data_IF_110201377389
#
_entry.id   IF_110201377389
#
_cell.length_a   1.000
_cell.length_b   1.000
_cell.length_c   1.000
_cell.angle_alpha   90.00
_cell.angle_beta   90.00
_cell.angle_gamma   90.00
#
_symmetry.space_group_name_H-M   'P 1'
#
loop_
_entity.id
_entity.type
_entity.pdbx_description
1 polymer ?
#
# COMPACT_ATOMS: atom_id res chain seq x y z
N UNK A 1 33.56 13.05 0.46
CA UNK A 1 32.76 13.01 1.43
C UNK A 1 31.56 12.92 0.90
N UNK A 2 30.91 12.09 0.87
CA UNK A 2 29.44 11.84 -0.11
C UNK A 2 28.03 11.86 1.06
N UNK A 3 27.52 12.88 0.46
CA UNK A 3 26.63 13.80 1.54
C UNK A 3 25.46 12.62 1.85
N UNK A 4 25.22 12.35 2.97
CA UNK A 4 24.05 11.02 3.04
C UNK A 4 22.78 12.36 3.17
N UNK A 5 21.69 12.44 2.91
CA UNK A 5 20.38 12.91 1.94
C UNK A 5 19.91 11.97 2.87
N UNK A 6 19.80 12.57 4.40
CA UNK A 6 19.16 11.48 5.35
C UNK A 6 18.16 12.15 5.96
N UNK A 7 17.84 13.79 5.85
CA UNK A 7 17.17 14.45 7.11
C UNK A 7 15.94 15.00 6.24
N UNK A 8 15.41 14.37 6.07
CA UNK A 8 13.74 14.75 5.27
C UNK A 8 12.79 14.05 6.05
N UNK A 9 12.21 14.60 6.63
CA UNK A 9 10.64 14.94 7.13
C UNK A 9 9.89 14.11 6.18
N UNK A 10 9.37 12.82 6.50
CA UNK A 10 8.73 11.97 4.94
C UNK A 10 7.01 12.46 5.17
N UNK A 11 7.01 13.31 6.01
CA UNK A 11 5.60 13.53 6.91
C UNK A 11 5.15 12.78 7.78
N UNK A 12 6.29 12.40 8.47
CA UNK A 12 5.87 11.49 10.19
C UNK A 12 5.57 13.10 10.88
N UNK A 13 5.83 13.72 10.94
CA UNK A 13 5.44 14.67 11.82
C UNK A 13 3.81 14.69 11.41
N UNK A 14 3.84 15.17 10.50
CA UNK A 14 1.83 15.50 10.02
C UNK A 14 1.35 14.36 10.42
N UNK A 15 1.72 13.45 10.41
CA UNK A 15 0.73 12.11 10.54
C UNK A 15 0.31 11.67 12.10
N UNK A 16 1.58 11.93 13.14
CA UNK A 16 1.28 12.08 14.31
C UNK A 16 0.30 13.29 14.87
N UNK A 17 0.54 14.61 14.33
CA UNK A 17 -0.40 15.41 14.68
C UNK A 17 -1.80 15.03 14.02
N UNK A 18 -1.68 14.83 12.53
CA UNK A 18 -3.64 14.05 12.31
C UNK A 18 -3.79 12.67 13.39
N UNK A 19 -3.23 11.93 13.67
CA UNK A 19 -3.54 10.48 14.49
C UNK A 19 -3.57 11.56 15.70
N UNK A 20 -3.26 12.29 16.50
CA UNK A 20 -4.26 13.35 17.98
C UNK A 20 -4.73 14.14 17.39
N UNK A 21 -5.06 14.59 16.61
CA UNK A 21 -6.16 15.94 15.97
C UNK A 21 -7.55 14.34 16.14
N UNK A 22 -7.58 13.72 15.29
CA UNK A 22 -8.43 12.74 15.48
C UNK A 22 -8.97 11.83 17.07
N UNK A 23 -8.06 11.61 17.34
CA UNK A 23 -7.79 10.98 18.78
C UNK A 23 -8.92 11.97 19.78
N UNK A 24 -8.08 13.26 19.55
CA UNK A 24 -8.62 14.36 20.79
C UNK A 24 -10.37 15.41 20.61
N UNK A 25 -10.43 15.27 19.04
CA UNK A 25 -11.79 15.74 18.57
C UNK A 25 -12.76 15.09 17.93
N UNK A 26 -12.25 13.77 17.89
CA UNK A 26 -13.20 12.34 17.32
C UNK A 26 -12.79 12.71 15.89
N UNK A 27 -13.16 11.84 15.01
CA UNK A 27 -12.70 12.12 13.29
C UNK A 27 -12.54 10.85 12.53
N UNK A 28 -12.46 10.68 11.40
CA UNK A 28 -11.70 9.59 10.60
C UNK A 28 -10.11 9.40 11.18
N UNK A 29 -9.62 8.09 11.12
CA UNK A 29 -8.05 7.74 11.13
C UNK A 29 -7.49 8.81 10.13
N UNK A 30 -6.17 8.82 9.82
CA UNK A 30 -5.38 9.61 8.99
C UNK A 30 -5.21 8.72 8.28
N UNK A 31 -5.10 7.35 8.04
CA UNK A 31 -5.53 6.45 7.04
C UNK A 31 -6.29 5.68 7.31
N UNK A 32 -7.23 5.77 6.07
CA UNK A 32 -8.79 4.65 6.19
C UNK A 32 -8.33 2.91 6.33
N UNK A 33 -9.20 2.50 7.01
CA UNK A 33 -9.31 0.47 7.32
C UNK A 33 -9.08 -0.12 6.27
N UNK A 34 -9.75 0.93 5.13
CA UNK A 34 -9.82 -0.26 3.51
C UNK A 34 -8.34 -0.01 2.71
N UNK A 35 -7.67 1.45 3.04
CA UNK A 35 -6.07 1.28 2.70
C UNK A 35 -5.77 0.33 3.22
N UNK A 36 -5.17 0.52 5.24
CA UNK A 36 -4.52 -0.60 5.13
C UNK A 36 -4.74 -2.43 5.08
N UNK A 37 -6.14 -2.59 4.98
CA UNK A 37 -6.14 -3.78 4.54
C UNK A 37 -5.76 -4.32 2.81
N UNK A 38 -5.94 -3.20 1.91
CA UNK A 38 -5.76 -3.46 0.88
C UNK A 38 -4.35 -3.40 0.51
N UNK A 39 -3.41 -2.65 1.06
CA UNK A 39 -2.16 -3.05 1.01
C UNK A 39 -1.31 -3.83 1.43
N UNK A 40 -1.87 -4.33 2.75
CA UNK A 40 -2.06 -5.23 3.35
C UNK A 40 -1.74 -6.84 2.85
N UNK A 41 -3.18 -6.66 1.83
CA UNK A 41 -3.44 -7.79 1.22
C UNK A 41 -2.66 -8.11 -0.04
N UNK A 42 -2.64 -6.89 -0.90
CA UNK A 42 -1.77 -7.07 -2.05
C UNK A 42 -0.41 -7.23 -2.05
N UNK A 43 0.46 -7.29 -0.49
CA UNK A 43 1.63 -7.78 -0.11
C UNK A 43 2.00 -9.37 0.15
N UNK A 44 0.48 -9.68 0.29
CA UNK A 44 0.59 -11.11 0.36
C UNK A 44 0.41 -11.49 -0.89
N UNK A 45 -0.45 -11.23 -1.17
CA UNK A 45 -1.31 -11.59 -2.98
C UNK A 45 -0.16 -11.30 -3.88
N UNK A 46 0.82 -10.90 -3.75
CA UNK A 46 2.50 -10.39 -5.02
C UNK A 46 3.42 -11.73 -4.24
N UNK A 47 3.10 -11.88 -3.28
CA UNK A 47 4.38 -13.61 -2.86
C UNK A 47 3.78 -14.61 -2.94
N UNK A 48 2.35 -14.96 -2.92
CA UNK A 48 1.33 -15.93 -4.07
C UNK A 48 1.69 -16.01 -5.14
N UNK A 49 1.58 -14.66 -5.73
CA UNK A 49 1.62 -14.69 -7.13
C UNK A 49 2.70 -15.14 -8.03
N UNK A 50 3.96 -14.78 -7.23
CA UNK A 50 4.89 -15.33 -7.46
C UNK A 50 5.22 -17.02 -7.13
N UNK A 51 4.96 -16.92 -6.31
CA UNK A 51 5.24 -18.79 -6.03
C UNK A 51 4.26 -20.13 -6.89
N UNK A 52 3.53 -19.29 -7.08
CA UNK A 52 2.13 -19.90 -7.96
C UNK A 52 1.89 -19.40 -9.53
N UNK A 53 3.18 -18.15 -9.95
CA UNK A 53 3.26 -17.71 -11.89
C UNK A 53 1.89 -17.53 -12.23
N UNK A 54 1.02 -17.17 -11.28
CA UNK A 54 -0.02 -16.71 -11.84
C UNK A 54 -0.36 -15.55 -11.18
N UNK A 55 -0.95 -14.43 -12.02
CA UNK A 55 -1.34 -12.96 -11.12
C UNK A 55 -2.81 -12.88 -10.65
N UNK A 56 -2.61 -12.47 -9.36
CA UNK A 56 -4.34 -12.66 -8.32
C UNK A 56 -4.72 -10.99 -8.19
N UNK A 57 -5.85 -10.86 -8.31
CA UNK A 57 -6.83 -10.48 -8.70
C UNK A 57 -7.28 -9.66 -6.41
N UNK A 58 -7.24 -8.04 -6.99
CA UNK A 58 -6.82 -7.43 -5.47
C UNK A 58 -8.89 -7.59 -5.20
N UNK A 59 -9.50 -7.62 -4.05
CA UNK A 59 -10.87 -7.88 -3.91
C UNK A 59 -11.09 -6.11 -3.53
N UNK A 60 -12.40 -5.68 -4.46
CA UNK A 60 -12.37 -4.54 -4.38
C UNK A 60 -11.45 -3.68 -5.01
N UNK A 61 -10.78 -3.72 -5.60
CA UNK A 61 -9.79 -2.98 -6.91
C UNK A 61 -10.97 -3.14 -8.20
N UNK A 62 -11.15 -1.92 -8.81
CA UNK A 62 -11.68 -1.33 -9.87
C UNK A 62 -11.29 -1.64 -11.24
N UNK A 63 -10.18 -2.70 -11.14
CA UNK A 63 -8.76 -2.90 -12.60
C UNK A 63 -8.97 -4.51 -12.21
N UNK A 64 -10.19 -4.98 -12.89
CA UNK A 64 -10.31 -5.89 -13.78
C UNK A 64 -9.43 -5.99 -15.05
N UNK A 65 -7.94 -5.81 -14.56
CA UNK A 65 -6.95 -6.16 -15.47
C UNK A 65 -7.32 -7.07 -16.45
N UNK A 66 -7.98 -6.80 -17.40
CA UNK A 66 -7.83 -7.73 -18.33
C UNK A 66 -6.63 -8.91 -18.88
N UNK A 67 -5.96 -9.73 -18.29
CA UNK A 67 -4.87 -10.31 -18.40
C UNK A 67 -4.40 -10.45 -20.11
N UNK A 68 -3.77 -9.85 -20.63
CA UNK A 68 -3.50 -10.41 -21.83
C UNK A 68 -2.56 -11.66 -21.95
N UNK A 69 -3.13 -12.25 -22.77
CA UNK A 69 -2.95 -14.24 -22.49
C UNK A 69 -1.26 -14.31 -22.58
N UNK A 70 -0.39 -13.24 -23.22
CA UNK A 70 1.01 -13.33 -23.74
C UNK A 70 2.24 -13.23 -23.03
N UNK A 71 2.09 -12.85 -21.42
CA UNK A 71 3.54 -13.00 -20.71
C UNK A 71 3.79 -14.64 -20.58
N UNK A 72 4.48 -15.07 -21.82
CA UNK A 72 5.34 -16.22 -21.08
C UNK A 72 6.60 -15.76 -20.52
N UNK A 73 6.94 -15.76 -19.56
CA UNK A 73 8.28 -15.74 -18.25
C UNK A 73 9.24 -16.41 -19.56
N UNK A 74 10.15 -15.71 -20.11
CA UNK A 74 11.37 -16.04 -20.72
C UNK A 74 12.66 -16.94 -19.74
#
# INVERSE_FOLDING_TARGET
>A
PKKIRGVQDKGHRAEVVAFAEALTHGGASPISWEDLRSTTLASILAVQSLREGVPLDLPGGALSLSVHPELKVA
#
